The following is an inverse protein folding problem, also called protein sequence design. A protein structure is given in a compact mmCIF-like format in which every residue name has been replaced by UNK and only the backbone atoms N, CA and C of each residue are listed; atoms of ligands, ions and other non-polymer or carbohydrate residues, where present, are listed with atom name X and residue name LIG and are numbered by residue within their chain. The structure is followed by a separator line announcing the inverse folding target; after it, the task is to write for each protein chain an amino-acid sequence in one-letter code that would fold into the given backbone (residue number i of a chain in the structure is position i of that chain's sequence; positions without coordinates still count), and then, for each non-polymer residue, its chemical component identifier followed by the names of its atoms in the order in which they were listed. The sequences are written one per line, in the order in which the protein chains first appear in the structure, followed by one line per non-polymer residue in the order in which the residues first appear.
data_IF_466765134722
#
_entry.id   IF_466765134722
#
_cell.length_a   1.000
_cell.length_b   1.000
_cell.length_c   1.000
_cell.angle_alpha   90.00
_cell.angle_beta   90.00
_cell.angle_gamma   90.00
#
_symmetry.space_group_name_H-M   'P 1'
#
loop_
_entity.id
_entity.type
_entity.pdbx_description
1 polymer ?
#
# COMPACT_ATOMS: atom_id res chain seq x y z
N UNK A 1 48.40 -3.35 31.08
CA UNK A 1 48.53 -4.38 31.65
C UNK A 1 46.83 -5.11 30.80
N UNK A 2 47.42 -5.79 30.34
CA UNK A 2 45.63 -6.36 29.68
C UNK A 2 44.78 -7.06 30.74
N UNK A 3 43.81 -6.65 30.78
CA UNK A 3 42.87 -7.64 32.00
C UNK A 3 42.88 -8.96 31.30
N UNK A 4 42.77 -9.87 32.49
CA UNK A 4 42.57 -11.43 32.27
C UNK A 4 40.89 -11.78 33.08
N UNK A 5 41.02 -12.77 32.46
CA UNK A 5 39.46 -13.44 32.98
C UNK A 5 39.16 -13.15 34.65
N UNK A 6 40.60 -13.76 35.30
CA UNK A 6 40.34 -13.74 36.88
C UNK A 6 39.85 -12.70 37.26
N UNK A 7 40.48 -11.37 36.76
CA UNK A 7 40.01 -10.19 37.06
C UNK A 7 39.26 -9.27 36.81
N UNK A 8 38.28 -10.29 35.87
CA UNK A 8 36.51 -9.58 35.29
C UNK A 8 35.85 -10.65 36.42
N UNK A 9 36.23 -11.66 36.89
CA UNK A 9 35.22 -12.28 37.57
C UNK A 9 35.23 -11.60 39.19
N UNK A 10 36.81 -11.01 39.39
CA UNK A 10 36.64 -10.61 40.87
C UNK A 10 36.08 -9.43 40.74
N UNK A 11 36.10 -8.48 40.04
CA UNK A 11 35.42 -7.22 39.73
C UNK A 11 33.88 -7.22 39.41
N UNK A 12 33.51 -8.35 38.86
CA UNK A 12 32.14 -8.98 38.74
C UNK A 12 31.38 -9.12 40.34
N UNK A 13 32.32 -9.73 40.91
CA UNK A 13 31.75 -10.62 42.45
C UNK A 13 31.66 -9.08 43.18
N UNK A 14 32.94 -8.37 42.98
CA UNK A 14 32.74 -6.76 44.06
C UNK A 14 31.35 -6.38 43.93
N UNK A 15 31.08 -5.95 42.75
CA UNK A 15 29.95 -5.35 41.99
C UNK A 15 28.25 -6.22 42.83
N UNK A 16 29.02 -7.39 42.09
CA UNK A 16 27.22 -8.30 42.26
C UNK A 16 27.60 -8.32 43.96
N UNK A 17 28.29 -8.58 44.81
CA UNK A 17 28.08 -8.56 46.70
C UNK A 17 27.58 -6.74 46.77
N UNK A 18 27.95 -5.98 46.04
CA UNK A 18 27.39 -4.72 46.55
C UNK A 18 26.07 -4.29 46.30
N UNK A 19 25.45 -5.57 45.39
CA UNK A 19 23.82 -4.86 45.14
C UNK A 19 23.60 -3.34 44.69
N UNK A 20 22.95 -2.75 45.32
CA UNK A 20 22.34 -1.80 45.25
C UNK A 20 23.53 -0.53 45.29
N UNK A 21 24.42 -0.61 46.19
CA UNK A 21 25.25 0.32 46.37
C UNK A 21 26.86 -0.39 45.16
N UNK A 22 26.23 -0.85 43.89
CA UNK A 22 27.64 -1.05 43.32
C UNK A 22 28.12 0.21 42.54
N UNK A 23 27.39 1.30 42.43
CA UNK A 23 28.09 2.62 42.51
C UNK A 23 28.92 3.18 42.96
N UNK A 24 29.36 2.40 44.45
CA UNK A 24 30.59 2.90 45.53
C UNK A 24 31.81 2.25 45.07
N UNK A 25 31.70 1.55 44.15
CA UNK A 25 33.00 1.05 42.96
C UNK A 25 33.20 1.08 41.70
N UNK A 26 33.06 2.07 41.60
CA UNK A 26 33.47 2.58 40.00
C UNK A 26 34.70 2.11 39.33
N UNK A 27 35.84 2.07 40.18
CA UNK A 27 37.01 1.02 39.36
C UNK A 27 37.20 -0.32 39.24
N UNK A 28 35.93 -1.20 40.20
CA UNK A 28 35.54 -2.50 39.56
C UNK A 28 35.20 -2.12 38.47
N UNK A 29 34.06 -1.28 38.14
CA UNK A 29 33.47 -1.41 36.53
C UNK A 29 34.19 -0.87 35.63
N UNK A 30 35.17 0.00 36.06
CA UNK A 30 36.49 0.51 34.61
C UNK A 30 37.08 -0.64 34.01
N UNK A 31 37.51 -1.56 35.42
CA UNK A 31 38.06 -3.13 34.91
C UNK A 31 37.28 -3.29 33.98
N UNK A 32 36.21 -3.62 34.33
CA UNK A 32 35.01 -4.14 33.10
C UNK A 32 34.80 -3.87 31.88
N UNK A 33 34.89 -2.95 31.74
CA UNK A 33 35.06 -1.69 30.46
C UNK A 33 36.64 -2.01 29.71
N UNK A 34 37.70 -1.90 30.83
CA UNK A 34 38.75 -2.40 29.99
C UNK A 34 38.82 -3.66 29.47
N UNK A 35 38.39 -5.19 29.78
CA UNK A 35 38.21 -6.18 29.17
C UNK A 35 38.22 -6.15 27.75
N UNK A 36 37.67 -5.44 27.43
CA UNK A 36 37.54 -5.22 25.94
C UNK A 36 38.36 -5.11 25.11
N UNK A 37 39.52 -4.98 25.44
CA UNK A 37 41.15 -5.07 25.54
C UNK A 37 41.83 -6.30 25.10
N UNK A 38 41.08 -7.83 25.60
CA UNK A 38 41.87 -8.40 26.16
C UNK A 38 41.38 -9.05 24.95
N UNK A 39 41.68 -10.59 25.31
CA UNK A 39 41.58 -11.99 24.30
C UNK A 39 39.86 -12.14 24.10
N UNK A 40 39.66 -13.18 22.99
CA UNK A 40 38.18 -13.82 23.02
C UNK A 40 36.97 -13.71 23.84
N UNK A 41 37.75 -14.65 25.32
CA UNK A 41 37.05 -15.14 26.20
C UNK A 41 36.51 -13.76 27.11
N UNK A 42 37.55 -12.77 27.56
CA UNK A 42 37.66 -11.62 28.37
C UNK A 42 37.17 -10.79 27.52
N UNK A 43 36.60 -10.45 25.72
CA UNK A 43 35.32 -9.37 25.19
C UNK A 43 34.06 -10.10 25.60
N UNK A 44 34.33 -11.16 25.45
CA UNK A 44 32.75 -12.00 25.90
C UNK A 44 32.27 -11.55 27.47
N UNK A 45 33.27 -12.17 27.99
CA UNK A 45 32.76 -11.43 29.61
C UNK A 45 32.35 -10.11 29.62
N UNK A 46 33.34 -9.20 29.34
CA UNK A 46 33.57 -7.76 29.36
C UNK A 46 32.03 -7.14 28.61
N UNK A 47 31.91 -7.78 27.48
CA UNK A 47 30.32 -7.24 27.23
C UNK A 47 29.06 -7.32 28.05
N UNK A 48 29.17 -8.96 28.67
CA UNK A 48 27.74 -9.36 29.67
C UNK A 48 28.03 -8.59 30.73
N UNK A 49 29.47 -8.19 31.68
CA UNK A 49 29.42 -7.46 32.57
C UNK A 49 29.01 -6.20 32.60
N UNK A 50 29.45 -5.64 31.67
CA UNK A 50 29.46 -4.12 31.17
C UNK A 50 27.62 -3.73 31.17
N UNK A 51 26.91 -4.49 30.60
CA UNK A 51 25.64 -4.16 30.76
C UNK A 51 24.72 -4.74 31.77
N UNK A 52 25.71 -5.58 32.64
CA UNK A 52 24.84 -6.07 33.95
C UNK A 52 24.43 -5.26 34.57
N UNK A 53 25.87 -4.02 35.01
CA UNK A 53 25.84 -3.31 36.22
C UNK A 53 25.94 -2.03 35.63
N UNK A 54 25.00 -1.63 34.32
CA UNK A 54 24.78 -0.07 33.72
C UNK A 54 24.22 0.73 34.18
N UNK A 55 22.83 0.50 34.69
CA UNK A 55 22.29 1.58 35.43
C UNK A 55 23.06 1.70 36.79
N UNK A 56 24.01 1.64 37.46
CA UNK A 56 24.59 1.59 38.54
C UNK A 56 25.26 2.91 38.03
N UNK A 57 25.93 3.37 37.23
CA UNK A 57 27.17 3.96 37.02
C UNK A 57 26.71 4.89 35.49
N UNK A 58 25.49 5.95 35.71
CA UNK A 58 25.33 6.86 34.87
C UNK A 58 26.39 7.46 34.32
N UNK A 59 27.27 8.15 35.38
CA UNK A 59 28.43 8.90 34.74
C UNK A 59 29.42 8.38 33.98
N UNK A 60 29.32 6.68 33.53
CA UNK A 60 30.50 6.26 32.69
C UNK A 60 29.38 5.59 31.66
N UNK A 61 28.12 6.21 31.20
CA UNK A 61 27.35 5.30 30.33
C UNK A 61 27.56 5.31 29.25
N UNK A 62 28.14 6.51 28.46
CA UNK A 62 28.65 6.81 27.28
C UNK A 62 30.03 5.91 26.89
N UNK A 63 31.18 5.50 28.01
CA UNK A 63 32.14 4.79 27.94
C UNK A 63 31.70 3.39 27.87
N UNK A 64 30.63 2.97 28.47
CA UNK A 64 30.18 1.74 28.55
C UNK A 64 29.37 1.06 26.87
N UNK A 65 28.56 2.20 26.53
CA UNK A 65 28.29 1.68 25.35
C UNK A 65 28.94 2.20 24.56
N UNK A 66 29.96 2.88 24.41
CA UNK A 66 30.93 2.91 23.53
C UNK A 66 31.76 1.70 23.71
N UNK A 67 31.99 1.25 24.68
CA UNK A 67 32.57 -0.72 24.53
C UNK A 67 32.10 -1.30 24.56
N UNK A 68 30.78 -1.41 24.36
CA UNK A 68 29.96 -2.67 23.85
C UNK A 68 29.85 -2.37 22.17
N UNK A 69 29.51 -1.15 21.80
CA UNK A 69 29.43 -1.11 20.13
C UNK A 69 30.70 -1.53 19.88
N UNK A 70 31.58 -0.93 20.43
CA UNK A 70 33.64 -1.80 20.15
C UNK A 70 33.73 -3.14 19.74
N UNK A 71 32.90 -3.81 20.80
CA UNK A 71 32.77 -5.30 20.68
C UNK A 71 31.84 -5.90 19.39
N UNK A 72 30.96 -5.10 19.00
CA UNK A 72 29.87 -5.15 18.04
C UNK A 72 30.50 -4.93 16.68
N UNK A 73 32.04 -4.24 16.59
CA UNK A 73 32.19 -4.38 15.27
C UNK A 73 33.95 -5.19 15.45
N UNK A 74 33.85 -6.29 16.65
CA UNK A 74 35.29 -7.15 16.59
C UNK A 74 35.38 -8.00 15.31
N UNK A 75 36.64 -8.26 14.63
CA UNK A 75 37.23 -9.17 13.45
C UNK A 75 36.56 -10.53 13.92
N UNK A 76 36.19 -11.28 15.20
CA UNK A 76 35.38 -12.26 15.50
C UNK A 76 34.61 -12.28 15.73
N UNK A 77 33.55 -13.01 14.95
CA UNK A 77 31.67 -12.97 14.76
C UNK A 77 31.11 -13.43 16.23
N UNK A 78 31.84 -14.74 16.99
CA UNK A 78 31.66 -14.57 18.13
C UNK A 78 31.16 -13.50 19.35
N UNK A 79 32.07 -12.64 19.19
CA UNK A 79 32.28 -12.02 19.91
C UNK A 79 31.40 -10.67 19.42
N UNK A 80 30.79 -10.27 18.13
CA UNK A 80 29.92 -9.42 17.62
C UNK A 80 28.61 -9.80 18.29
N UNK A 81 28.11 -11.32 18.10
CA UNK A 81 27.00 -11.41 18.09
C UNK A 81 26.93 -11.67 19.75
N UNK A 82 28.09 -12.24 20.87
CA UNK A 82 27.97 -11.87 22.11
C UNK A 82 28.03 -10.13 22.75
N UNK A 83 28.07 -9.69 21.53
CA UNK A 83 28.39 -8.18 22.33
C UNK A 83 26.31 -7.76 21.86
N UNK A 84 25.78 -7.66 20.24
CA UNK A 84 24.65 -7.30 19.76
C UNK A 84 23.82 -7.77 21.06
N UNK A 85 23.53 -9.01 21.32
CA UNK A 85 22.45 -9.77 22.39
C UNK A 85 22.26 -9.02 23.06
N UNK A 86 23.96 -8.47 23.76
CA UNK A 86 23.80 -7.54 25.36
C UNK A 86 23.25 -6.08 24.96
N UNK A 87 22.76 -5.79 23.69
CA UNK A 87 23.13 -4.22 23.74
C UNK A 87 21.42 -3.83 24.12
N UNK A 88 20.22 -4.86 24.28
CA UNK A 88 18.88 -4.02 24.72
C UNK A 88 19.29 -3.98 26.47
N UNK A 89 20.47 -4.12 27.14
CA UNK A 89 20.37 -4.78 28.30
C UNK A 89 21.09 -3.12 28.46
N UNK A 90 21.50 -2.56 28.13
CA UNK A 90 22.01 -1.13 27.75
C UNK A 90 20.67 0.22 28.00
N UNK A 91 19.39 -0.32 28.13
CA UNK A 91 18.25 0.39 28.10
C UNK A 91 17.36 -0.04 29.16
N UNK A 92 17.62 -1.36 29.85
CA UNK A 92 17.19 -1.70 30.88
C UNK A 92 16.75 -0.51 32.39
N UNK A 93 16.09 -0.41 32.70
CA UNK A 93 15.57 0.95 33.36
C UNK A 93 15.70 2.09 33.02
N UNK A 94 16.39 2.48 31.62
CA UNK A 94 16.56 4.06 31.20
C UNK A 94 16.44 4.12 29.41
N UNK A 95 15.11 4.61 28.99
CA UNK A 95 15.04 4.38 27.86
C UNK A 95 15.70 5.68 27.02
N UNK A 96 16.48 6.21 27.09
CA UNK A 96 17.61 7.61 26.96
C UNK A 96 17.90 7.44 25.63
N UNK A 97 18.75 5.54 25.53
CA UNK A 97 19.67 5.47 24.57
C UNK A 97 18.76 4.61 24.15
N UNK A 98 17.39 4.03 23.82
CA UNK A 98 16.48 3.14 23.08
C UNK A 98 17.06 3.14 21.83
N UNK A 99 16.87 4.73 21.18
CA UNK A 99 16.77 5.57 20.16
C UNK A 99 17.87 4.63 19.11
N UNK A 100 18.81 5.13 19.78
CA UNK A 100 20.55 5.41 19.44
C UNK A 100 20.54 3.89 19.37
N UNK A 101 20.30 2.69 20.01
CA UNK A 101 21.05 1.77 19.56
C UNK A 101 19.80 0.79 18.95
N UNK A 102 18.66 1.00 18.67
CA UNK A 102 17.96 0.95 17.71
C UNK A 102 18.29 0.94 16.40
N UNK A 103 18.82 2.30 15.95
CA UNK A 103 19.71 2.91 15.33
C UNK A 103 20.70 1.80 14.73
N UNK A 104 21.92 1.92 15.85
CA UNK A 104 22.77 1.00 15.17
C UNK A 104 22.62 -0.58 15.20
N UNK A 105 21.67 -1.02 15.67
CA UNK A 105 20.92 -2.92 15.43
C UNK A 105 20.42 -2.77 13.85
N UNK A 106 19.65 -1.40 13.20
CA UNK A 106 19.82 -2.01 12.34
C UNK A 106 20.63 -1.74 11.13
N UNK A 107 21.78 -1.19 11.30
CA UNK A 107 22.89 -0.94 10.52
C UNK A 107 23.15 -2.31 10.66
N UNK A 108 22.98 -3.30 11.83
CA UNK A 108 23.37 -4.54 11.44
C UNK A 108 22.31 -5.77 10.73
N UNK A 109 21.51 -5.42 10.84
CA UNK A 109 20.39 -5.87 9.48
C UNK A 109 21.53 -6.10 8.20
N UNK A 110 22.17 -5.53 8.09
CA UNK A 110 23.18 -5.48 6.68
C UNK A 110 23.97 -6.28 6.60
N UNK A 111 24.34 -7.04 7.80
CA UNK A 111 25.44 -8.01 7.41
C UNK A 111 25.64 -9.38 6.88
N UNK A 112 26.56 -9.52 6.12
CA UNK A 112 26.31 -10.77 5.37
C UNK A 112 26.04 -12.13 5.86
N UNK A 113 26.48 -12.28 7.79
CA UNK A 113 25.92 -13.60 8.25
C UNK A 113 25.01 -13.40 8.89
N UNK A 114 24.28 -14.18 7.91
CA UNK A 114 22.54 -14.79 9.15
C UNK A 114 22.60 -15.31 9.88
N UNK A 115 23.27 -15.26 10.73
CA UNK A 115 23.62 -15.68 12.22
C UNK A 115 23.48 -14.35 12.89
N UNK A 116 24.13 -13.29 12.56
CA UNK A 116 24.25 -11.97 13.03
C UNK A 116 22.99 -11.38 12.64
N UNK A 117 22.97 -11.10 11.70
CA UNK A 117 21.64 -10.27 11.41
C UNK A 117 20.13 -11.36 12.29
N UNK A 118 20.23 -12.74 12.52
CA UNK A 118 19.16 -12.77 13.76
C UNK A 118 19.46 -12.84 14.80
N UNK A 119 20.81 -12.13 15.59
CA UNK A 119 21.22 -11.95 16.69
C UNK A 119 20.44 -10.30 16.72
N UNK A 120 20.94 -9.53 15.80
CA UNK A 120 20.37 -8.18 15.71
C UNK A 120 18.86 -8.09 15.57
N UNK A 121 18.40 -8.76 15.16
CA UNK A 121 16.73 -8.69 15.00
C UNK A 121 16.56 -8.83 16.45
N UNK A 122 16.46 -10.38 17.41
CA UNK A 122 16.37 -10.59 18.35
C UNK A 122 16.68 -9.69 19.27
N UNK A 123 17.87 -8.98 19.50
CA UNK A 123 17.92 -7.79 20.28
C UNK A 123 16.67 -6.61 19.89
N UNK A 124 17.02 -6.31 18.51
CA UNK A 124 15.51 -5.22 18.24
C UNK A 124 14.20 -5.61 18.49
N UNK A 125 14.04 -7.13 18.77
CA UNK A 125 12.74 -7.41 19.59
C UNK A 125 12.64 -7.08 21.02
N UNK A 126 14.01 -7.33 21.65
CA UNK A 126 14.26 -6.89 23.17
C UNK A 126 13.72 -5.48 23.27
N UNK A 127 14.66 -4.82 22.49
CA UNK A 127 14.29 -2.98 22.56
C UNK A 127 12.86 -2.44 22.56
N UNK A 128 12.18 -3.44 20.96
CA UNK A 128 10.88 -3.17 20.69
C UNK A 128 9.54 -3.39 22.01
N UNK A 129 9.92 -4.58 22.84
CA UNK A 129 9.14 -4.82 23.61
C UNK A 129 9.19 -3.97 25.00
N UNK A 130 10.26 -3.46 25.12
CA UNK A 130 11.07 -2.45 26.23
C UNK A 130 10.44 -1.24 26.18
N UNK A 131 10.65 -0.18 25.22
CA UNK A 131 10.42 1.04 24.08
C UNK A 131 9.79 0.28 23.27
N UNK A 132 8.88 0.35 22.18
CA UNK A 132 7.93 0.38 21.22
C UNK A 132 8.56 1.87 20.10
N UNK A 133 7.94 3.13 21.37
CA UNK A 133 7.92 4.15 20.13
C UNK A 133 9.53 4.31 20.09
N UNK A 134 10.23 4.56 21.20
CA UNK A 134 12.29 4.54 21.07
C UNK A 134 12.67 3.49 20.01
N UNK A 135 12.27 2.49 19.89
CA UNK A 135 12.79 1.36 18.91
C UNK A 135 12.83 1.99 17.39
N UNK A 136 10.81 1.74 17.50
CA UNK A 136 10.87 2.56 15.74
C UNK A 136 11.30 4.21 15.60
N UNK A 137 11.69 4.94 16.59
CA UNK A 137 12.24 6.21 16.48
C UNK A 137 13.76 6.19 15.77
N UNK A 138 14.56 4.74 16.45
CA UNK A 138 15.61 4.43 15.60
C UNK A 138 15.59 3.94 14.53
N UNK A 139 14.27 3.45 14.16
CA UNK A 139 14.04 2.84 12.75
C UNK A 139 13.64 3.43 11.72
N UNK A 140 13.28 4.41 12.21
CA UNK A 140 12.82 5.40 11.06
C UNK A 140 13.56 6.65 10.90
N UNK A 141 14.39 6.98 11.88
CA UNK A 141 16.05 7.76 11.56
C UNK A 141 16.89 6.99 9.89
N UNK A 142 17.00 5.83 10.24
CA UNK A 142 17.37 4.70 9.34
C UNK A 142 17.07 4.67 7.73
N UNK A 143 14.84 4.51 7.87
CA UNK A 143 14.68 4.72 6.97
C UNK A 143 14.96 6.06 6.21
N UNK A 144 15.22 7.64 6.75
CA UNK A 144 15.34 8.88 6.57
C UNK A 144 16.62 8.88 6.18
N UNK A 145 17.46 8.74 6.73
CA UNK A 145 18.94 9.32 6.35
C UNK A 145 19.81 8.10 6.32
N UNK A 146 19.62 6.68 6.23
CA UNK A 146 20.61 5.87 6.17
C UNK A 146 20.88 5.37 5.00
N UNK A 147 21.57 4.40 4.09
CA UNK A 147 21.98 4.20 2.81
C UNK A 147 21.12 2.89 2.24
N UNK A 148 20.61 3.01 1.24
CA UNK A 148 19.62 2.34 0.32
C UNK A 148 19.46 0.99 1.26
N UNK A 149 20.50 0.18 1.43
CA UNK A 149 20.92 -1.19 1.93
C UNK A 149 19.83 -0.99 3.55
N UNK A 150 20.37 -0.23 4.21
CA UNK A 150 20.36 -0.30 5.52
C UNK A 150 18.64 0.24 5.27
N UNK A 151 17.86 1.06 4.36
CA UNK A 151 16.88 1.58 4.20
C UNK A 151 15.67 0.20 4.00
N UNK A 152 16.51 -0.14 3.26
CA UNK A 152 15.25 -1.29 2.83
C UNK A 152 15.32 -2.53 3.98
N UNK A 153 16.41 -3.20 4.89
CA UNK A 153 16.16 -3.62 6.06
C UNK A 153 15.43 -2.80 6.62
N UNK A 154 15.98 -1.71 6.82
CA UNK A 154 14.88 -1.33 8.32
C UNK A 154 13.34 -1.05 8.13
N UNK A 155 12.78 -0.74 6.56
CA UNK A 155 11.19 -0.75 6.22
C UNK A 155 11.01 -2.52 6.06
N UNK A 156 11.66 -3.23 5.87
CA UNK A 156 11.46 -4.99 5.66
C UNK A 156 10.86 -5.09 7.22
N UNK A 157 11.70 -4.73 8.55
CA UNK A 157 12.01 -5.40 9.80
C UNK A 157 10.98 -4.49 10.03
N UNK A 158 10.68 -3.03 9.85
CA UNK A 158 9.21 -1.92 11.01
C UNK A 158 8.44 -2.74 10.50
N UNK A 159 7.74 -2.88 8.65
CA UNK A 159 6.74 -3.52 8.38
C UNK A 159 6.33 -4.77 8.79
N UNK A 160 7.55 -5.64 9.14
CA UNK A 160 6.56 -6.49 9.77
C UNK A 160 6.47 -7.07 11.10
N UNK A 161 7.34 -5.66 11.79
CA UNK A 161 6.95 -6.24 13.34
C UNK A 161 5.47 -5.09 13.42
N UNK A 162 5.31 -3.98 12.99
CA UNK A 162 4.10 -3.28 13.03
C UNK A 162 2.88 -4.36 12.67
N UNK A 163 2.61 -5.09 11.85
CA UNK A 163 1.99 -6.21 11.74
C UNK A 163 1.58 -7.51 13.00
N UNK A 164 2.43 -7.35 13.68
CA UNK A 164 2.69 -8.31 14.46
C UNK A 164 2.69 -8.46 16.25
N UNK A 165 2.84 -6.42 16.36
CA UNK A 165 3.34 -6.12 17.62
C UNK A 165 1.41 -6.13 18.41
N UNK A 166 1.57 -6.41 19.78
CA UNK A 166 0.46 -6.32 20.08
C UNK A 166 -0.44 -4.89 20.67
N UNK A 167 -1.20 -4.89 20.60
CA UNK A 167 -1.92 -3.29 21.03
C UNK A 167 -1.71 -3.12 22.71
N UNK A 168 -0.51 -3.78 23.14
CA UNK A 168 -0.01 -3.04 24.74
C UNK A 168 1.55 -2.65 23.68
N UNK A 169 2.36 -2.93 22.91
CA UNK A 169 3.53 -2.70 22.33
C UNK A 169 3.18 -1.20 21.40
N UNK A 170 2.07 -1.37 20.52
CA UNK A 170 1.40 -0.54 19.51
C UNK A 170 0.14 0.29 20.31
N UNK A 171 0.15 0.94 21.38
CA UNK A 171 -0.75 1.81 21.50
C UNK A 171 -1.07 3.00 20.59
N UNK A 172 -2.24 3.75 20.78
CA UNK A 172 -2.74 4.55 19.84
C UNK A 172 -1.54 6.06 19.72
N UNK A 173 -0.76 6.24 20.46
CA UNK A 173 -0.55 7.39 20.91
C UNK A 173 1.26 6.94 19.68
N UNK A 174 1.72 5.77 19.81
CA UNK A 174 2.67 5.32 19.29
C UNK A 174 2.51 4.83 17.56
N UNK A 175 0.94 4.19 17.11
CA UNK A 175 0.14 4.14 15.54
C UNK A 175 0.47 5.65 15.48
N UNK A 176 0.05 6.57 16.19
CA UNK A 176 -0.39 8.69 15.61
C UNK A 176 1.32 8.87 15.26
N UNK A 177 2.45 8.48 16.24
CA UNK A 177 3.75 8.84 15.79
C UNK A 177 4.61 8.18 14.45
N UNK A 178 4.14 6.79 14.38
CA UNK A 178 4.58 6.18 13.02
C UNK A 178 3.90 6.75 12.26
N UNK A 179 2.58 7.18 12.07
CA UNK A 179 1.78 7.55 10.82
C UNK A 179 2.37 8.84 10.29
N UNK A 180 2.86 10.15 11.48
CA UNK A 180 3.15 10.71 11.12
C UNK A 180 4.93 11.19 10.47
N UNK A 181 6.01 9.96 11.00
CA UNK A 181 7.10 9.95 10.45
C UNK A 181 6.57 9.33 9.53
N UNK A 182 5.94 8.49 8.98
CA UNK A 182 6.14 7.07 7.78
C UNK A 182 4.98 8.50 6.67
N UNK A 183 4.33 9.38 6.95
CA UNK A 183 4.36 10.82 5.93
C UNK A 183 5.45 11.53 4.96
N UNK A 184 6.49 11.55 5.89
CA UNK A 184 7.62 12.14 5.27
C UNK A 184 8.53 11.44 4.36
N UNK A 185 8.46 9.80 5.04
CA UNK A 185 9.63 8.67 4.07
C UNK A 185 8.69 8.42 2.88
N UNK A 186 6.99 9.05 2.85
CA UNK A 186 6.48 8.88 1.77
C UNK A 186 6.29 10.00 0.80
N UNK A 187 7.35 10.77 1.14
CA UNK A 187 7.46 12.19 0.01
C UNK A 187 8.24 11.76 -0.92
N UNK A 188 9.09 10.77 -0.52
CA UNK A 188 10.36 10.07 -1.73
C UNK A 188 9.95 8.55 -1.31
N UNK A 189 9.56 7.60 -1.92
CA UNK A 189 9.59 6.26 -1.86
C UNK A 189 9.22 5.76 -3.37
N UNK A 190 9.68 4.58 -3.21
CA UNK A 190 10.16 3.65 -4.57
C UNK A 190 8.42 3.05 -4.51
N UNK A 191 7.88 2.27 -5.76
CA UNK A 191 7.04 1.73 -5.56
C UNK A 191 6.58 0.71 -4.79
N UNK A 192 7.56 -0.10 -4.65
CA UNK A 192 7.57 -1.41 -3.78
C UNK A 192 7.79 -0.60 -2.45
N UNK A 193 8.58 -0.12 -2.08
CA UNK A 193 8.23 0.63 -0.35
C UNK A 193 6.91 1.39 -0.21
N UNK A 194 6.37 1.64 -1.26
CA UNK A 194 4.81 2.66 -1.48
C UNK A 194 4.08 1.38 -0.69
N UNK A 195 4.10 0.46 -1.57
CA UNK A 195 3.12 -0.64 -1.51
C UNK A 195 3.57 -1.34 0.04
N UNK A 196 4.62 -2.11 0.28
CA UNK A 196 4.94 -2.34 1.99
C UNK A 196 4.24 -1.81 2.99
N UNK A 197 4.69 -0.40 2.91
CA UNK A 197 4.05 0.96 4.17
C UNK A 197 2.68 1.00 3.85
N UNK A 198 2.18 1.10 2.92
CA UNK A 198 0.41 1.33 3.26
C UNK A 198 0.08 0.42 3.58
N UNK A 199 0.67 -1.42 3.29
CA UNK A 199 0.42 -2.11 3.49
C UNK A 199 0.61 -2.18 5.22
N UNK A 200 1.58 -2.22 5.39
CA UNK A 200 2.03 -2.30 7.19
C UNK A 200 0.85 -0.73 7.93
N UNK A 201 0.55 0.22 7.43
CA UNK A 201 -0.29 1.41 8.24
C UNK A 201 -2.01 0.65 8.34
N UNK A 202 -2.11 -0.10 7.26
CA UNK A 202 -3.35 -0.58 7.19
C UNK A 202 -3.79 -1.36 7.99
N UNK A 203 -2.67 -2.12 8.62
CA UNK A 203 -2.88 -2.45 9.85
C UNK A 203 -2.80 -1.98 11.44
N UNK A 204 -2.63 -0.72 11.40
CA UNK A 204 -2.61 -0.17 12.95
C UNK A 204 -4.02 0.16 12.47
N UNK A 205 -4.24 -0.05 14.29
CA UNK A 205 -5.62 -0.01 14.90
C UNK A 205 -6.83 1.24 14.74
N UNK A 206 -5.99 2.57 15.46
CA UNK A 206 -6.72 3.91 14.69
C UNK A 206 -6.86 3.81 13.09
N UNK A 207 -6.59 3.42 12.38
CA UNK A 207 -6.18 3.33 10.92
C UNK A 207 -7.42 2.20 10.27
N UNK A 208 -8.14 1.69 11.27
CA UNK A 208 -9.00 0.38 10.71
C UNK A 208 -10.43 0.82 10.81
N UNK A 209 -10.59 2.44 11.63
CA UNK A 209 -11.90 3.15 11.62
C UNK A 209 -12.35 3.86 10.39
N UNK A 210 -13.27 4.52 10.23
CA UNK A 210 -13.79 4.84 9.47
C UNK A 210 -12.87 6.50 8.98
N UNK A 211 -12.61 6.81 9.75
CA UNK A 211 -11.95 8.33 9.76
C UNK A 211 -10.75 8.00 9.39
N UNK A 212 -10.09 6.74 9.97
CA UNK A 212 -8.33 6.25 9.51
C UNK A 212 -8.49 5.36 8.14
N UNK A 213 -9.16 5.04 8.22
CA UNK A 213 -9.22 4.70 6.61
C UNK A 213 -9.34 5.69 5.26
N UNK A 214 -10.20 6.81 5.59
CA UNK A 214 -10.30 7.78 4.93
C UNK A 214 -9.46 8.56 4.61
N UNK A 215 -8.50 8.60 5.96
CA UNK A 215 -7.19 9.64 6.21
C UNK A 215 -5.85 8.30 5.41
N UNK A 216 -6.44 7.22 5.43
CA UNK A 216 -5.13 6.20 4.46
C UNK A 216 -5.67 6.62 2.91
N UNK A 217 -6.78 6.54 2.42
CA UNK A 217 -7.14 6.39 1.04
C UNK A 217 -6.65 7.55 0.69
N UNK A 218 -6.90 9.51 1.66
CA UNK A 218 -6.37 10.31 1.14
C UNK A 218 -4.60 10.73 1.01
N UNK A 219 -4.07 10.12 1.94
CA UNK A 219 -2.31 9.85 1.83
C UNK A 219 -2.11 8.59 0.45
N UNK A 220 -2.82 7.91 -0.55
CA UNK A 220 -2.31 7.37 -1.32
C UNK A 220 -2.81 8.41 -2.23
N UNK A 221 -3.95 9.22 -2.22
CA UNK A 221 -4.50 10.28 -3.07
C UNK A 221 -3.13 11.12 -3.20
N UNK A 222 -2.50 11.68 -2.02
CA UNK A 222 -1.09 12.36 -2.88
C UNK A 222 -0.47 11.77 -3.08
N UNK A 223 -0.14 10.67 -3.08
CA UNK A 223 0.96 10.04 -3.95
C UNK A 223 0.40 10.19 -5.52
N UNK A 224 -0.69 10.35 -5.86
CA UNK A 224 -0.79 10.70 -7.55
C UNK A 224 -0.67 12.19 -7.83
N UNK A 225 0.14 13.21 -7.19
CA UNK A 225 0.44 14.67 -7.58
C UNK A 225 -0.75 15.31 -8.23
N UNK A 226 -1.97 14.76 -7.54
CA UNK A 226 -3.29 15.27 -8.38
C UNK A 226 -3.50 16.67 -8.87
N UNK A 227 -2.19 17.75 -8.62
CA UNK A 227 -2.35 18.86 -9.19
C UNK A 227 -1.23 18.85 -10.73
N UNK A 228 -0.53 17.52 -11.08
CA UNK A 228 -0.13 17.50 -11.93
C UNK A 228 -1.13 17.24 -13.34
N UNK A 229 -0.41 17.17 -14.58
CA UNK A 229 -1.41 16.41 -15.67
C UNK A 229 -0.30 14.97 -16.08
N UNK A 230 -1.63 14.17 -16.18
CA UNK A 230 -1.65 12.69 -16.23
C UNK A 230 -0.88 12.94 -17.75
N UNK A 231 0.78 11.74 -17.75
CA UNK A 231 0.69 11.36 -18.98
C UNK A 231 0.46 10.32 -19.57
N UNK A 232 -0.24 10.18 -20.74
CA UNK A 232 -0.29 8.85 -21.53
C UNK A 232 1.14 8.13 -21.84
N UNK A 233 1.95 8.82 -22.13
CA UNK A 233 2.98 7.98 -22.85
C UNK A 233 4.34 7.65 -21.84
N UNK A 234 4.13 7.87 -20.54
CA UNK A 234 5.00 7.59 -19.10
C UNK A 234 4.30 6.12 -18.69
N UNK A 235 4.79 5.14 -19.04
CA UNK A 235 4.55 3.88 -18.51
C UNK A 235 4.56 4.27 -16.97
N UNK A 236 5.09 4.71 -16.11
CA UNK A 236 5.68 5.09 -14.65
C UNK A 236 4.58 6.06 -14.21
N UNK A 237 3.28 6.73 -15.27
CA UNK A 237 2.77 7.73 -14.43
C UNK A 237 0.99 6.48 -14.36
N UNK A 238 1.46 5.76 -15.69
CA UNK A 238 0.08 4.78 -15.58
C UNK A 238 0.41 3.78 -14.68
N UNK A 239 1.77 2.87 -14.35
CA UNK A 239 1.75 1.99 -13.16
C UNK A 239 1.67 2.61 -11.68
N UNK A 240 1.81 4.47 -11.67
CA UNK A 240 1.35 5.34 -10.57
C UNK A 240 -0.18 4.99 -9.95
N UNK A 241 -0.70 5.55 -11.11
CA UNK A 241 -2.20 5.45 -11.08
C UNK A 241 -3.01 3.65 -10.54
N UNK A 242 -2.07 2.90 -11.61
CA UNK A 242 -2.76 1.43 -11.74
C UNK A 242 -3.24 1.06 -10.25
N UNK A 243 -1.33 1.14 -9.47
CA UNK A 243 -0.96 0.93 -8.27
C UNK A 243 -1.40 1.57 -7.20
N UNK A 244 -1.86 2.60 -7.07
CA UNK A 244 -2.46 3.88 -6.02
C UNK A 244 -3.72 3.39 -5.95
N UNK A 245 -4.52 3.41 -7.06
CA UNK A 245 -5.99 2.82 -7.15
C UNK A 245 -5.96 1.18 -6.57
N UNK A 246 -5.19 0.34 -6.98
CA UNK A 246 -5.02 -1.24 -5.88
C UNK A 246 -5.29 -1.08 -5.01
N UNK A 247 -4.01 -0.17 -4.24
CA UNK A 247 -4.61 0.05 -3.04
C UNK A 247 -5.46 0.64 -1.85
N UNK A 248 -5.55 1.52 -2.67
CA UNK A 248 -6.68 2.42 -2.41
C UNK A 248 -8.33 1.45 -2.28
N UNK A 249 -8.66 1.25 -3.77
CA UNK A 249 -10.22 0.48 -3.59
C UNK A 249 -10.91 -0.58 -2.51
N UNK A 250 -9.46 -1.17 -1.44
CA UNK A 250 -9.84 -2.09 -0.73
C UNK A 250 -10.18 -1.55 0.94
N UNK A 251 -9.48 -0.20 1.22
CA UNK A 251 -10.01 0.97 2.00
C UNK A 251 -11.42 1.41 1.99
N UNK A 252 -12.26 1.59 0.65
CA UNK A 252 -12.78 2.31 0.13
C UNK A 252 -14.22 1.34 0.91
N UNK A 253 -15.32 2.03 1.13
CA UNK A 253 -16.67 1.63 1.89
C UNK A 253 -17.72 2.88 1.04
N UNK A 254 -18.96 2.60 1.74
CA UNK A 254 -19.92 3.41 2.02
C UNK A 254 -19.72 4.67 2.33
N UNK A 255 -18.88 4.65 2.92
CA UNK A 255 -18.52 5.53 4.22
C UNK A 255 -16.94 6.23 4.13
N UNK A 256 -16.64 5.54 3.02
CA UNK A 256 -15.07 5.88 3.00
C UNK A 256 -14.48 6.05 1.30
N UNK A 257 -14.45 7.39 1.22
CA UNK A 257 -15.17 7.98 -0.02
C UNK A 257 -13.91 7.78 -1.10
N UNK A 258 -13.94 7.49 -2.16
CA UNK A 258 -13.30 7.18 -3.46
C UNK A 258 -12.89 8.37 -4.33
N UNK A 259 -13.47 9.63 -3.82
CA UNK A 259 -13.36 11.17 -4.65
C UNK A 259 -12.34 11.46 -5.09
N UNK A 260 -11.91 11.60 -4.78
CA UNK A 260 -10.27 12.26 -4.93
C UNK A 260 -9.69 11.19 -6.33
N UNK A 261 -9.58 9.96 -6.38
CA UNK A 261 -9.39 9.20 -7.35
C UNK A 261 -10.13 9.45 -8.83
N UNK A 262 -11.43 9.41 -8.01
CA UNK A 262 -12.86 9.63 -9.56
C UNK A 262 -12.41 10.62 -10.25
N UNK A 263 -12.44 12.44 -9.45
CA UNK A 263 -12.07 13.16 -10.22
C UNK A 263 -10.64 13.41 -10.87
N UNK A 264 -9.33 12.94 -10.44
CA UNK A 264 -8.45 13.04 -11.30
C UNK A 264 -8.22 12.04 -12.55
N UNK A 265 -9.22 10.62 -12.17
CA UNK A 265 -9.50 9.90 -13.54
C UNK A 265 -9.83 10.33 -14.29
N UNK A 266 -11.32 11.04 -13.70
CA UNK A 266 -12.17 11.46 -14.82
C UNK A 266 -11.67 13.08 -15.70
N UNK A 267 -11.34 13.90 -15.11
CA UNK A 267 -10.64 14.99 -15.33
C UNK A 267 -9.68 15.05 -15.96
N UNK A 268 -8.09 14.27 -15.61
CA UNK A 268 -6.90 13.91 -16.21
C UNK A 268 -6.92 13.03 -16.85
N UNK A 269 -7.18 11.41 -16.65
CA UNK A 269 -6.93 10.51 -17.23
C UNK A 269 -7.52 10.15 -18.26
N UNK A 270 -8.92 10.16 -18.36
CA UNK A 270 -10.17 10.09 -19.52
C UNK A 270 -10.32 10.53 -20.51
N UNK A 271 -9.56 11.98 -20.52
CA UNK A 271 -9.10 13.06 -21.94
C UNK A 271 -8.49 12.66 -22.58
N UNK A 272 -7.21 11.70 -21.70
CA UNK A 272 -6.11 11.38 -22.97
C UNK A 272 -5.75 9.53 -23.29
N UNK A 273 -7.22 8.87 -22.75
CA UNK A 273 -7.16 7.28 -22.42
C UNK A 273 -6.78 7.06 -24.23
N UNK A 274 -7.00 7.46 -25.40
CA UNK A 274 -7.01 6.95 -26.39
C UNK A 274 -5.22 7.23 -26.37
N UNK A 275 -4.81 8.13 -26.25
CA UNK A 275 -3.07 8.42 -26.32
C UNK A 275 -2.51 6.87 -25.62
N UNK A 276 -2.93 6.41 -24.67
CA UNK A 276 -2.23 5.64 -23.72
C UNK A 276 -1.86 3.87 -25.10
N UNK A 277 -0.84 3.91 -25.25
CA UNK A 277 -0.31 2.72 -26.25
C UNK A 277 -0.48 1.74 -25.86
N UNK A 278 -1.18 1.23 -26.69
CA UNK A 278 -2.07 -0.99 -26.46
C UNK A 278 -0.79 -1.71 -26.75
N UNK A 279 -0.26 -2.18 -25.70
CA UNK A 279 0.88 -3.33 -26.06
C UNK A 279 0.59 -4.55 -26.98
N UNK A 280 1.35 -5.43 -27.21
CA UNK A 280 0.41 -6.61 -27.96
C UNK A 280 -0.40 -7.34 -27.09
N UNK A 281 -1.76 -7.74 -27.55
CA UNK A 281 -2.60 -8.09 -26.43
C UNK A 281 -3.19 -9.87 -26.36
N UNK A 282 -2.07 -10.00 -27.49
CA UNK A 282 -1.92 -11.66 -27.21
C UNK A 282 -1.02 -11.46 -25.56
N UNK A 283 0.21 -10.97 -25.68
CA UNK A 283 0.74 -10.95 -24.40
C UNK A 283 0.58 -10.17 -23.40
N UNK A 284 -0.08 -8.95 -23.53
CA UNK A 284 -0.42 -7.76 -22.19
C UNK A 284 -1.75 -7.37 -22.38
N UNK A 285 -1.91 -7.45 -21.12
CA UNK A 285 -3.17 -6.89 -21.03
C UNK A 285 -3.57 -5.89 -20.99
N UNK A 286 -5.16 -5.42 -21.33
CA UNK A 286 -5.46 -4.28 -22.14
C UNK A 286 -5.61 -3.26 -20.67
N UNK A 287 -4.29 -2.09 -20.96
CA UNK A 287 -4.37 -1.06 -19.82
C UNK A 287 -5.16 -0.17 -19.71
N UNK A 288 -6.15 0.11 -20.35
CA UNK A 288 -7.21 1.20 -20.65
C UNK A 288 -8.46 0.57 -20.48
N UNK A 289 -8.63 -0.85 -20.47
CA UNK A 289 -9.78 -1.45 -20.11
C UNK A 289 -9.31 -1.77 -18.40
N UNK A 290 -8.07 -1.95 -18.33
CA UNK A 290 -8.19 -2.17 -16.32
C UNK A 290 -7.91 -0.57 -15.99
N UNK A 291 -7.64 0.29 -16.58
CA UNK A 291 -7.77 1.34 -15.72
C UNK A 291 -9.54 1.49 -15.70
N UNK A 292 -10.39 1.38 -16.73
CA UNK A 292 -11.64 1.60 -16.78
C UNK A 292 -12.17 0.83 -15.52
N UNK A 293 -12.20 -0.70 -15.71
CA UNK A 293 -12.73 -1.14 -14.46
C UNK A 293 -12.24 -0.67 -13.11
N UNK A 294 -11.35 -0.43 -12.66
CA UNK A 294 -11.12 0.63 -11.84
C UNK A 294 -11.45 1.83 -11.01
N UNK A 295 -11.53 2.05 -12.33
CA UNK A 295 -12.44 3.38 -12.25
C UNK A 295 -14.02 3.33 -11.77
N UNK A 296 -14.66 2.20 -12.52
CA UNK A 296 -15.82 1.72 -12.13
C UNK A 296 -16.38 1.41 -11.10
N UNK A 297 -15.19 1.12 -10.30
CA UNK A 297 -15.15 0.06 -8.65
C UNK A 297 -14.80 1.64 -7.73
N UNK A 298 -14.48 2.60 -7.67
CA UNK A 298 -14.15 3.77 -7.48
C UNK A 298 -15.81 4.29 -7.20
N UNK A 299 -15.99 4.33 -8.50
CA UNK A 299 -17.66 5.31 -8.47
C UNK A 299 -18.65 4.61 -7.63
N UNK A 300 -18.64 3.25 -7.13
CA UNK A 300 -19.32 2.42 -6.00
C UNK A 300 -19.21 3.20 -5.09
N UNK A 301 -18.07 4.28 -4.26
CA UNK A 301 -17.81 4.65 -3.40
C UNK A 301 -17.25 6.07 -3.31
N UNK A 302 -18.11 6.64 -3.98
CA UNK A 302 -18.05 7.99 -4.41
C UNK A 302 -18.85 8.96 -3.51
N UNK A 303 -18.50 10.12 -2.63
CA UNK A 303 -19.28 10.97 -2.20
C UNK A 303 -20.20 12.04 -3.15
N UNK A 304 -21.08 11.83 -2.98
CA UNK A 304 -22.56 12.41 -3.81
C UNK A 304 -21.68 13.89 -3.82
N UNK A 305 -21.34 14.87 -3.63
CA UNK A 305 -20.90 16.09 -3.67
C UNK A 305 -20.07 16.44 -4.24
N UNK A 306 -19.33 15.63 -4.02
CA UNK A 306 -17.71 15.96 -4.26
C UNK A 306 -17.34 15.59 -5.80
N UNK A 307 -18.38 14.87 -6.69
CA UNK A 307 -17.85 14.35 -8.11
C UNK A 307 -18.50 14.58 -9.13
N UNK A 308 -19.68 15.54 -8.96
CA UNK A 308 -20.30 16.79 -9.84
C UNK A 308 -19.79 16.90 -11.01
N UNK A 309 -18.54 17.28 -10.84
CA UNK A 309 -17.51 18.10 -12.19
C UNK A 309 -17.39 16.56 -12.91
N UNK A 310 -16.82 15.79 -12.29
CA UNK A 310 -16.63 14.51 -13.09
C UNK A 310 -17.54 13.74 -14.17
N UNK A 311 -18.32 14.09 -13.94
CA UNK A 311 -19.92 13.48 -14.60
C UNK A 311 -19.51 13.92 -15.88
N UNK A 312 -19.21 14.94 -16.49
CA UNK A 312 -19.52 15.40 -18.03
C UNK A 312 -18.34 14.40 -18.30
N UNK A 313 -17.12 14.57 -18.00
CA UNK A 313 -16.28 13.85 -18.69
C UNK A 313 -16.23 12.83 -19.04
N UNK A 314 -16.90 11.94 -17.89
CA UNK A 314 -16.94 10.40 -17.97
C UNK A 314 -18.13 10.27 -18.91
N UNK A 315 -19.15 10.84 -18.73
CA UNK A 315 -20.06 10.92 -20.08
C UNK A 315 -19.57 11.27 -21.71
N UNK A 316 -18.78 12.06 -21.59
CA UNK A 316 -18.02 12.27 -22.73
C UNK A 316 -17.00 10.94 -23.25
N UNK A 317 -16.38 10.69 -22.70
CA UNK A 317 -15.95 8.99 -22.79
C UNK A 317 -16.76 8.03 -23.10
N UNK A 318 -17.81 7.90 -22.26
CA UNK A 318 -18.54 6.72 -22.72
C UNK A 318 -19.05 6.82 -23.95
N UNK A 319 -19.88 8.05 -24.51
CA UNK A 319 -20.13 8.78 -25.97
C UNK A 319 -18.96 8.56 -27.23
N UNK A 320 -17.76 8.05 -27.14
CA UNK A 320 -17.06 8.01 -27.89
C UNK A 320 -16.91 6.58 -28.10
N UNK A 321 -17.51 5.46 -26.87
CA UNK A 321 -17.63 4.25 -27.08
C UNK A 321 -19.20 3.91 -27.45
N UNK A 322 -19.87 5.07 -27.93
CA UNK A 322 -21.12 4.46 -28.41
C UNK A 322 -21.64 5.32 -29.73
N UNK A 323 -21.23 4.72 -30.62
CA UNK A 323 -21.26 5.19 -31.99
C UNK A 323 -22.83 5.74 -32.55
N UNK A 324 -22.76 6.64 -33.42
CA UNK A 324 -24.01 7.03 -33.78
C UNK A 324 -24.74 5.88 -35.30
N UNK A 325 -25.65 5.25 -35.37
CA UNK A 325 -26.04 4.50 -36.39
C UNK A 325 -25.31 4.70 -37.42
N UNK A 326 -24.95 4.38 -38.37
CA UNK A 326 -24.42 4.05 -39.72
C UNK A 326 -25.65 5.19 -40.70
N UNK A 327 -25.66 5.58 -41.08
CA UNK A 327 -26.49 6.59 -42.29
C UNK A 327 -27.32 6.09 -43.44
N UNK A 328 -26.48 4.91 -43.57
CA UNK A 328 -27.63 3.80 -44.14
C UNK A 328 -28.48 2.84 -43.47
N UNK A 329 -28.38 2.88 -42.18
CA UNK A 329 -29.02 2.00 -41.44
C UNK A 329 -30.49 3.01 -40.69
N UNK A 330 -30.42 3.99 -41.68
CA UNK A 330 -31.77 4.76 -40.97
C UNK A 330 -33.00 4.80 -41.81
N UNK A 331 -32.77 4.21 -43.00
CA UNK A 331 -33.52 3.86 -44.16
C UNK A 331 -34.31 2.32 -44.15
N UNK A 332 -33.13 1.72 -44.02
CA UNK A 332 -33.46 0.57 -43.95
C UNK A 332 -33.76 -0.99 -43.32
N UNK A 333 -33.31 -0.84 -41.72
CA UNK A 333 -33.89 -1.89 -40.67
C UNK A 333 -32.78 -2.70 -41.16
N UNK A 334 -31.32 -3.10 -41.84
CA UNK A 334 -30.63 -3.81 -42.16
C UNK A 334 -29.71 -3.90 -40.82
N UNK A 335 -29.63 -5.27 -40.73
CA UNK A 335 -28.35 -5.42 -39.65
C UNK A 335 -27.13 -4.63 -39.44
N UNK A 336 -27.10 -4.28 -38.22
CA UNK A 336 -25.62 -3.68 -38.04
C UNK A 336 -24.91 -4.60 -38.22
N UNK A 337 -23.79 -3.26 -39.52
CA UNK A 337 -23.02 -3.28 -40.15
C UNK A 337 -21.58 -2.95 -39.44
N UNK A 338 -20.97 -4.64 -39.70
CA UNK A 338 -19.38 -4.57 -38.82
C UNK A 338 -18.75 -3.55 -38.20
N UNK A 339 -19.17 -2.90 -37.32
CA UNK A 339 -18.91 -2.37 -35.84
C UNK A 339 -18.29 -2.71 -34.96
N UNK A 340 -16.69 -3.38 -34.63
CA UNK A 340 -16.69 -3.92 -33.85
C UNK A 340 -16.69 -3.19 -32.52
N UNK A 341 -18.25 -3.05 -31.88
CA UNK A 341 -18.41 -2.82 -30.64
C UNK A 341 -17.44 -3.30 -29.29
N UNK A 342 -16.96 -2.05 -28.60
CA UNK A 342 -16.33 -2.23 -27.53
C UNK A 342 -16.94 -2.62 -25.97
N UNK A 343 -18.04 -3.75 -26.19
CA UNK A 343 -19.21 -3.98 -24.84
C UNK A 343 -18.07 -3.74 -23.56
N UNK A 344 -16.71 -4.13 -23.27
CA UNK A 344 -16.03 -4.08 -21.89
C UNK A 344 -16.08 -3.08 -21.19
N UNK A 345 -15.63 -1.91 -22.95
CA UNK A 345 -15.51 -0.62 -22.44
C UNK A 345 -16.62 0.20 -22.29
N UNK A 346 -18.02 -0.38 -22.94
CA UNK A 346 -19.10 0.87 -22.45
C UNK A 346 -19.79 -0.23 -21.15
N UNK A 347 -19.23 -1.21 -20.54
CA UNK A 347 -19.81 -1.90 -19.16
C UNK A 347 -19.63 -1.01 -18.24
N UNK A 348 -17.63 -0.56 -18.35
CA UNK A 348 -17.11 -0.32 -17.13
C UNK A 348 -17.35 1.28 -17.09
N UNK A 349 -17.51 2.27 -18.15
CA UNK A 349 -17.87 3.75 -18.36
C UNK A 349 -19.73 4.10 -18.38
N UNK A 350 -20.22 3.00 -18.67
CA UNK A 350 -21.60 3.25 -18.71
C UNK A 350 -22.14 2.36 -17.12
N UNK A 351 -21.45 1.46 -16.28
CA UNK A 351 -21.90 1.30 -14.97
C UNK A 351 -21.14 2.79 -14.10
N UNK A 352 -19.99 3.04 -14.65
CA UNK A 352 -19.54 4.29 -13.55
C UNK A 352 -20.28 5.88 -13.67
N UNK A 353 -20.94 5.36 -14.79
CA UNK A 353 -21.62 6.83 -15.61
C UNK A 353 -23.27 6.92 -14.56
N UNK A 354 -23.61 5.50 -14.41
CA UNK A 354 -25.12 5.01 -13.85
C UNK A 354 -24.83 5.01 -12.60
N UNK A 355 -23.58 4.96 -11.58
CA UNK A 355 -23.39 5.23 -9.88
C UNK A 355 -23.23 6.49 -10.16
N UNK A 356 -22.26 7.56 -10.81
CA UNK A 356 -22.41 9.04 -10.61
C UNK A 356 -23.52 9.66 -10.75
N UNK A 357 -24.52 9.16 -11.81
CA UNK A 357 -25.16 10.23 -12.63
C UNK A 357 -26.53 10.25 -11.05
N UNK A 358 -26.78 8.90 -10.96
CA UNK A 358 -27.61 9.22 -9.74
C UNK A 358 -27.32 10.28 -8.54
N UNK A 359 -26.55 10.99 -8.84
CA UNK A 359 -25.96 12.21 -8.13
C UNK A 359 -26.44 13.73 -8.38
N UNK A 360 -26.75 13.42 -10.28
CA UNK A 360 -26.67 14.63 -10.77
C UNK A 360 -27.90 14.10 -11.64
N UNK A 361 -29.06 14.57 -10.91
CA UNK A 361 -30.72 13.88 -11.55
C UNK A 361 -31.15 15.32 -12.45
N UNK A 362 -30.07 16.41 -12.16
CA UNK A 362 -30.33 17.21 -13.33
C UNK A 362 -29.48 17.18 -14.95
N UNK A 363 -28.65 16.26 -14.74
CA UNK A 363 -27.84 16.39 -15.66
C UNK A 363 -28.42 15.88 -17.23
N UNK A 364 -29.78 15.60 -17.08
CA UNK A 364 -30.29 15.24 -18.42
C UNK A 364 -31.43 16.11 -18.61
N UNK A 365 -32.09 16.82 -17.52
CA UNK A 365 -33.53 17.49 -17.70
C UNK A 365 -33.02 19.09 -17.38
N UNK A 366 -32.13 19.49 -16.89
CA UNK A 366 -31.41 20.95 -17.22
C UNK A 366 -32.07 21.73 -19.05
N UNK A 367 -32.10 23.03 -19.01
CA UNK A 367 -32.66 23.84 -19.79
C UNK A 367 -31.46 23.36 -21.35
N UNK A 368 -30.66 23.12 -21.00
CA UNK A 368 -29.13 23.02 -21.93
C UNK A 368 -29.11 21.56 -22.26
N UNK A 369 -29.78 20.81 -21.60
CA UNK A 369 -29.47 19.01 -21.68
C UNK A 369 -29.88 18.75 -22.96
N UNK A 370 -31.23 19.14 -23.56
CA UNK A 370 -31.71 18.84 -24.34
C UNK A 370 -31.30 17.74 -25.76
N UNK A 371 -30.26 18.50 -26.00
CA UNK A 371 -29.67 17.95 -27.46
C UNK A 371 -28.57 16.98 -27.06
N UNK A 372 -28.24 16.88 -25.40
CA UNK A 372 -27.47 15.86 -25.32
C UNK A 372 -28.35 14.64 -25.17
N UNK A 373 -29.21 14.67 -24.33
CA UNK A 373 -30.34 13.76 -24.00
C UNK A 373 -30.46 13.03 -25.60
N UNK A 374 -30.79 13.83 -26.38
CA UNK A 374 -31.87 13.66 -27.42
C UNK A 374 -30.50 12.41 -28.13
N UNK A 375 -29.06 12.95 -28.36
CA UNK A 375 -28.27 12.72 -29.28
C UNK A 375 -28.09 11.03 -28.44
N UNK A 376 -27.51 11.26 -27.01
CA UNK A 376 -27.57 9.85 -26.22
C UNK A 376 -28.63 8.66 -26.32
N UNK A 377 -29.64 9.22 -26.41
CA UNK A 377 -30.88 8.41 -26.85
C UNK A 377 -30.66 7.41 -28.30
N UNK A 378 -30.22 7.77 -29.08
CA UNK A 378 -30.15 7.80 -30.59
C UNK A 378 -28.64 6.50 -30.11
N UNK A 379 -27.59 6.99 -29.78
CA UNK A 379 -26.37 6.17 -29.66
C UNK A 379 -27.47 4.41 -28.34
N UNK A 380 -27.93 5.08 -27.45
CA UNK A 380 -28.39 3.99 -26.32
C UNK A 380 -29.37 2.91 -27.72
N UNK A 381 -30.05 3.68 -28.39
CA UNK A 381 -31.08 3.29 -29.40
C UNK A 381 -29.88 1.88 -30.40
N UNK A 382 -29.33 2.57 -31.19
CA UNK A 382 -28.17 1.74 -31.75
C UNK A 382 -27.15 0.68 -31.10
N UNK A 383 -26.76 0.79 -29.73
CA UNK A 383 -26.05 -0.31 -29.03
C UNK A 383 -27.29 -1.05 -28.82
N UNK A 384 -28.27 -0.60 -28.23
CA UNK A 384 -29.20 -1.81 -27.29
C UNK A 384 -29.23 -3.39 -28.78
N UNK A 385 -29.52 -2.50 -29.93
CA UNK A 385 -29.74 -3.68 -31.17
C UNK A 385 -28.50 -4.31 -31.04
N UNK A 386 -27.20 -3.90 -31.28
CA UNK A 386 -26.03 -4.21 -31.32
C UNK A 386 -25.60 -5.70 -30.07
N UNK A 387 -26.09 -5.18 -28.90
CA UNK A 387 -25.79 -6.05 -27.77
C UNK A 387 -26.79 -7.13 -27.87
N UNK A 388 -28.11 -7.11 -28.26
CA UNK A 388 -28.64 -8.14 -28.25
C UNK A 388 -28.49 -9.05 -29.34
N UNK A 389 -27.91 -8.67 -30.84
CA UNK A 389 -27.74 -9.64 -31.81
C UNK A 389 -26.70 -10.12 -31.20
N UNK A 390 -25.20 -9.68 -30.46
CA UNK A 390 -23.96 -10.56 -29.74
C UNK A 390 -24.40 -11.33 -28.61
N UNK A 391 -26.03 -11.15 -27.84
CA UNK A 391 -26.17 -12.22 -26.53
C UNK A 391 -27.02 -13.01 -27.38
N UNK A 392 -27.85 -13.00 -28.79
CA UNK A 392 -28.29 -14.24 -29.72
C UNK A 392 -26.90 -15.08 -29.90
N UNK A 393 -26.01 -14.33 -30.64
CA UNK A 393 -24.77 -15.31 -31.32
C UNK A 393 -23.89 -15.81 -30.04
N UNK A 394 -23.65 -15.34 -28.38
CA UNK A 394 -23.32 -15.76 -27.69
C UNK A 394 -23.82 -17.27 -27.41
N UNK A 395 -25.48 -17.24 -27.16
CA UNK A 395 -26.08 -18.14 -26.23
C UNK A 395 -26.11 -19.41 -27.52
N UNK A 396 -25.92 -19.16 -28.86
CA UNK A 396 -26.27 -20.06 -29.54
C UNK A 396 -24.80 -20.02 -29.69
N UNK A 397 -23.54 -20.08 -29.61
CA UNK A 397 -22.28 -20.79 -29.22
C UNK A 397 -22.00 -20.98 -28.23
N UNK A 398 -23.01 -20.98 -27.16
CA UNK A 398 -22.84 -22.07 -25.63
C UNK A 398 -24.15 -22.93 -25.47
N UNK A 399 -24.83 -22.85 -26.27
CA UNK A 399 -25.67 -23.91 -26.44
C UNK A 399 -25.35 -25.26 -26.27
N UNK A 400 -25.74 -26.32 -25.83
CA UNK A 400 -25.70 -27.62 -25.66
C UNK A 400 -24.50 -28.10 -25.20
N UNK A 401 -23.39 -26.77 -24.38
CA UNK A 401 -22.33 -27.57 -23.75
C UNK A 401 -22.03 -27.72 -22.38
N UNK A 402 -21.36 -28.80 -21.88
CA UNK A 402 -21.84 -29.08 -20.65
C UNK A 402 -21.07 -28.48 -19.46
N UNK A 403 -21.65 -28.42 -18.24
CA UNK A 403 -20.98 -27.61 -16.92
C UNK A 403 -19.97 -27.48 -17.09
N UNK A 404 -19.20 -29.18 -17.26
CA UNK A 404 -17.36 -28.88 -17.46
C UNK A 404 -16.85 -28.01 -18.31
N UNK A 405 -17.17 -28.47 -19.28
CA UNK A 405 -16.50 -27.67 -20.59
C UNK A 405 -16.91 -25.87 -20.88
N UNK A 406 -18.05 -25.45 -19.49
CA UNK A 406 -18.44 -23.92 -19.41
C UNK A 406 -17.12 -23.79 -18.97
N UNK A 407 -16.50 -24.33 -18.01
CA UNK A 407 -16.19 -24.04 -16.74
C UNK A 407 -14.57 -24.74 -16.95
N UNK A 408 -14.14 -25.41 -18.12
CA UNK A 408 -12.35 -25.49 -18.50
C UNK A 408 -11.91 -25.31 -19.65
N UNK A 409 -12.71 -24.61 -20.76
CA UNK A 409 -12.47 -24.60 -21.99
C UNK A 409 -12.39 -22.63 -21.59
N UNK A 410 -11.25 -22.06 -22.25
CA UNK A 410 -10.54 -20.32 -21.66
C UNK A 410 -11.70 -19.70 -22.78
N UNK A 411 -12.30 -20.52 -23.89
CA UNK A 411 -13.30 -19.61 -25.20
C UNK A 411 -14.52 -19.48 -24.57
N UNK A 412 -15.06 -20.44 -23.60
CA UNK A 412 -16.22 -20.46 -23.14
C UNK A 412 -16.19 -19.87 -22.00
N UNK A 413 -14.82 -19.39 -21.09
CA UNK A 413 -15.19 -18.49 -19.97
C UNK A 413 -15.07 -16.95 -20.65
N UNK A 414 -14.51 -17.14 -22.06
CA UNK A 414 -14.63 -15.74 -22.33
C UNK A 414 -15.96 -14.98 -22.71
N UNK A 415 -16.64 -16.29 -23.52
CA UNK A 415 -18.06 -16.52 -24.00
C UNK A 415 -18.77 -16.04 -22.71
N UNK A 416 -18.74 -16.38 -21.77
CA UNK A 416 -19.78 -16.22 -20.54
C UNK A 416 -19.65 -14.82 -20.33
N UNK A 417 -18.30 -14.71 -19.52
CA UNK A 417 -17.79 -13.33 -19.33
C UNK A 417 -18.57 -11.84 -20.13
N UNK A 418 -18.34 -12.04 -21.69
CA UNK A 418 -19.22 -11.46 -22.75
C UNK A 418 -20.25 -11.59 -22.55
N UNK A 419 -21.48 -12.61 -21.69
CA UNK A 419 -22.85 -12.90 -22.10
C UNK A 419 -23.07 -11.72 -20.66
N UNK A 420 -22.38 -11.94 -19.88
CA UNK A 420 -22.66 -10.62 -18.39
C UNK A 420 -22.58 -9.59 -18.72
N UNK A 421 -21.26 -9.20 -19.35
CA UNK A 421 -21.04 -7.78 -19.77
C UNK A 421 -22.18 -7.29 -20.49
N UNK A 422 -22.87 -8.09 -21.86
CA UNK A 422 -24.27 -7.69 -22.64
C UNK A 422 -25.46 -7.56 -21.29
N UNK A 423 -25.24 -8.53 -20.97
CA UNK A 423 -26.89 -8.36 -19.89
C UNK A 423 -26.52 -7.29 -18.74
N UNK A 424 -25.24 -7.25 -18.43
CA UNK A 424 -25.08 -5.60 -17.72
C UNK A 424 -25.44 -4.75 -18.55
N UNK A 425 -24.98 -4.15 -19.31
CA UNK A 425 -25.15 -3.34 -20.51
C UNK A 425 -26.51 -3.17 -20.86
N UNK A 426 -27.35 -4.30 -20.93
CA UNK A 426 -28.69 -3.89 -21.27
C UNK A 426 -29.54 -3.59 -20.26
N UNK A 427 -29.42 -3.98 -19.09
CA UNK A 427 -30.06 -3.81 -17.48
C UNK A 427 -29.72 -1.84 -17.43
N UNK A 428 -28.57 -1.56 -18.05
CA UNK A 428 -28.42 -0.03 -17.30
C UNK A 428 -28.80 0.65 -18.38
N UNK A 429 -29.16 0.13 -19.80
CA UNK A 429 -29.95 0.87 -20.85
C UNK A 429 -31.15 0.75 -20.64
N UNK A 430 -31.94 0.29 -19.96
CA UNK A 430 -33.27 0.20 -19.92
C UNK A 430 -33.66 1.34 -18.60
N UNK A 431 -32.42 1.07 -17.56
CA UNK A 431 -32.72 2.44 -16.93
C UNK A 431 -32.68 4.00 -17.30
N UNK A 432 -31.53 3.77 -18.15
CA UNK A 432 -31.09 5.13 -18.91
C UNK A 432 -32.24 5.88 -19.87
N UNK A 433 -33.16 4.67 -20.58
CA UNK A 433 -34.20 4.98 -21.35
C UNK A 433 -35.40 5.59 -20.62
N UNK A 434 -35.86 5.57 -19.66
CA UNK A 434 -36.46 6.25 -18.73
C UNK A 434 -36.74 8.14 -19.12
N UNK A 435 -37.60 8.26 -19.06
CA UNK A 435 -37.81 10.02 -19.25
C UNK A 435 -38.33 10.27 -17.91
N UNK A 436 -37.69 11.51 -17.16
CA UNK A 436 -35.82 11.43 -17.35
C UNK A 436 -35.52 10.25 -16.58
N UNK A 437 -34.02 9.53 -17.45
CA UNK A 437 -33.43 8.68 -16.74
C UNK A 437 -33.00 8.22 -15.42
N UNK A 438 -33.39 6.49 -15.03
CA UNK A 438 -33.31 6.20 -14.22
C UNK A 438 -31.86 5.72 -13.70
N UNK A 439 -31.58 5.71 -12.22
CA UNK A 439 -30.88 5.14 -11.78
C UNK A 439 -30.96 4.21 -10.35
N UNK A 440 -32.00 2.81 -10.21
CA UNK A 440 -31.87 2.02 -10.16
C UNK A 440 -31.65 0.28 -9.99
N UNK A 441 -30.89 0.40 -11.09
CA UNK A 441 -30.60 -1.15 -11.59
C UNK A 441 -29.47 -1.49 -10.79
N UNK A 442 -29.55 -2.38 -10.35
CA UNK A 442 -27.83 -3.24 -9.58
C UNK A 442 -27.50 -4.06 -10.38
N UNK A 443 -25.93 -3.87 -10.53
CA UNK A 443 -25.43 -5.06 -11.22
C UNK A 443 -24.18 -5.77 -10.97
N UNK A 444 -23.69 -6.43 -10.82
CA UNK A 444 -21.85 -7.04 -10.65
C UNK A 444 -21.50 -7.14 -11.66
N UNK A 445 -20.52 -6.56 -11.90
CA UNK A 445 -19.26 -5.80 -12.79
C UNK A 445 -18.99 -7.32 -13.38
N UNK A 446 -18.97 -7.11 -14.35
CA UNK A 446 -18.47 -8.54 -15.50
C UNK A 446 -16.96 -9.63 -14.91
N UNK A 447 -16.30 -8.02 -14.44
CA UNK A 447 -14.99 -8.45 -13.79
C UNK A 447 -14.88 -8.83 -12.38
N UNK A 448 -16.18 -8.87 -12.09
CA UNK A 448 -16.02 -9.02 -10.53
C UNK A 448 -16.43 -11.20 -9.79
#
# INVERSE_FOLDING_TARGET
MSVDVEQLYKSFGILADAKDNAKDHPEAYKIILKGIEGNTATKRLAAQFTTRFFKHFPDLAESAINAVLDLCEDEDSSIRKAAIKELPNLCKGNKEHVSRLADVLVQLLVSDESSEVSVATIALNGLFSFDAKGTLTGILSQILSGDDEVRQKAITYMCSRLKSASEAELNKETEEYVLAELKKVLEDVTGDEFQLLIQALSNLHHLQTIQGRQQLVNIIAEQLKLDEDFDAKDSDSINRISQCIGMALPLCSRNVHSSPFVKYVCEKVLPKLSDIESEDPAHHPDMKLELLKKLADLCAHCGANEVQNSILPLFNSLINYMPLPPSDELDSGSAATNLKLQFSYVECLMHAFHQLGKHKPDFFTADDAAARLKDFRIRLQYFARGVQVYIKELKTSLAGKSPNELRTDKENQIKLIALKTCNNINSLIRDLFHNPPAYKATINASWK
#
